data_IF_209429962823
#
_entry.id   IF_209429962823
#
_cell.length_a   1.000
_cell.length_b   1.000
_cell.length_c   1.000
_cell.angle_alpha   90.00
_cell.angle_beta   90.00
_cell.angle_gamma   90.00
#
_symmetry.space_group_name_H-M   'P 1'
#
loop_
_entity.id
_entity.type
_entity.pdbx_description
1 polymer ?
#
# COMPACT_ATOMS: atom_id res chain seq x y z
N UNK A 1 17.89 -33.55 -49.14
CA UNK A 1 18.79 -33.32 -47.45
C UNK A 1 19.31 -32.88 -46.77
N UNK A 2 19.38 -31.83 -46.67
CA UNK A 2 20.26 -30.73 -45.71
C UNK A 2 19.42 -30.21 -44.77
N UNK A 3 19.89 -30.58 -43.74
CA UNK A 3 19.00 -31.01 -41.91
C UNK A 3 19.55 -29.91 -41.65
N UNK A 4 18.83 -29.16 -40.93
CA UNK A 4 18.60 -28.78 -39.42
C UNK A 4 20.23 -28.19 -38.96
N UNK A 5 20.42 -26.67 -38.88
CA UNK A 5 21.17 -26.02 -38.44
C UNK A 5 20.80 -24.46 -38.06
N UNK A 6 19.83 -24.04 -37.82
CA UNK A 6 19.33 -22.65 -37.56
C UNK A 6 18.44 -22.41 -36.41
N UNK A 7 18.53 -23.44 -35.62
CA UNK A 7 17.53 -23.36 -34.60
C UNK A 7 18.27 -24.04 -33.23
N UNK A 8 19.51 -23.94 -32.91
CA UNK A 8 20.55 -23.80 -31.53
C UNK A 8 20.23 -22.26 -30.98
N UNK A 9 20.27 -20.95 -31.19
CA UNK A 9 20.80 -19.95 -30.61
C UNK A 9 19.50 -19.47 -30.06
N UNK A 10 18.02 -19.74 -30.65
CA UNK A 10 16.92 -18.95 -29.63
C UNK A 10 16.72 -19.21 -27.97
N UNK A 11 17.30 -20.03 -27.26
CA UNK A 11 16.79 -20.17 -25.71
C UNK A 11 18.23 -20.43 -24.44
N UNK A 12 19.27 -19.21 -24.79
CA UNK A 12 20.05 -19.01 -23.82
C UNK A 12 19.66 -17.65 -23.05
N UNK A 13 19.14 -16.85 -23.62
CA UNK A 13 18.84 -15.42 -22.87
C UNK A 13 17.86 -14.85 -22.24
N UNK A 14 16.71 -16.09 -21.89
CA UNK A 14 15.65 -15.69 -21.45
C UNK A 14 15.45 -16.90 -19.85
N UNK A 15 16.78 -17.30 -19.28
CA UNK A 15 17.01 -17.68 -18.14
C UNK A 15 17.10 -16.90 -16.66
N UNK A 16 16.49 -15.27 -16.64
CA UNK A 16 16.14 -15.28 -15.76
C UNK A 16 14.92 -15.55 -14.91
N UNK A 17 15.27 -16.97 -14.15
CA UNK A 17 14.52 -17.39 -13.21
C UNK A 17 14.09 -16.00 -12.27
N UNK A 18 13.08 -15.94 -12.16
CA UNK A 18 12.52 -14.65 -11.13
C UNK A 18 12.49 -15.83 -9.95
N UNK A 19 13.75 -15.36 -9.40
CA UNK A 19 13.82 -15.93 -7.82
C UNK A 19 13.26 -15.58 -6.58
N UNK A 20 11.61 -16.37 -6.78
CA UNK A 20 10.75 -15.78 -5.89
C UNK A 20 10.93 -15.45 -4.94
N UNK A 21 11.05 -14.01 -4.57
CA UNK A 21 11.76 -13.46 -3.15
C UNK A 21 11.15 -14.21 -2.11
N UNK A 22 11.84 -14.49 -1.39
CA UNK A 22 11.65 -15.31 -0.08
C UNK A 22 10.77 -14.73 0.37
N UNK A 23 9.41 -15.68 0.97
CA UNK A 23 8.39 -14.62 1.85
C UNK A 23 8.64 -13.77 2.90
N UNK A 24 8.29 -12.61 3.37
CA UNK A 24 8.58 -11.87 4.61
C UNK A 24 8.43 -12.71 5.40
N UNK A 25 8.88 -12.08 6.80
CA UNK A 25 9.15 -12.63 8.19
C UNK A 25 7.16 -11.80 8.29
N UNK A 26 5.96 -13.32 9.17
CA UNK A 26 4.87 -13.39 9.23
C UNK A 26 4.66 -12.21 10.44
N UNK A 27 5.43 -11.06 11.06
CA UNK A 27 5.72 -10.09 12.10
C UNK A 27 5.42 -8.81 10.58
N UNK A 28 6.10 -8.59 9.77
CA UNK A 28 6.55 -7.82 8.99
C UNK A 28 5.55 -7.56 7.57
N UNK A 29 5.11 -8.95 7.37
CA UNK A 29 3.62 -9.21 6.29
C UNK A 29 2.64 -8.28 7.40
N UNK A 30 2.28 -8.81 8.54
CA UNK A 30 1.06 -8.45 9.14
C UNK A 30 1.55 -6.65 9.15
N UNK A 31 2.83 -5.82 9.44
CA UNK A 31 2.66 -4.56 9.11
C UNK A 31 3.09 -4.07 8.18
N UNK A 32 3.29 -4.55 7.13
CA UNK A 32 3.17 -4.38 5.75
C UNK A 32 1.27 -4.46 5.29
N UNK A 33 0.77 -5.25 5.93
CA UNK A 33 -0.89 -4.92 5.39
C UNK A 33 -1.55 -3.86 5.93
N UNK A 34 -1.06 -3.77 7.24
CA UNK A 34 -1.46 -2.85 8.39
C UNK A 34 -1.24 -1.50 7.90
N UNK A 35 0.13 -0.89 7.52
CA UNK A 35 0.39 0.09 6.68
C UNK A 35 -0.28 0.58 5.60
N UNK A 36 -0.31 -0.47 4.41
CA UNK A 36 -1.27 -0.62 3.18
C UNK A 36 -2.84 -0.32 3.55
N UNK A 37 -3.46 -0.79 4.07
CA UNK A 37 -4.85 -0.83 5.08
C UNK A 37 -4.68 0.87 5.47
N UNK A 38 -4.10 1.20 6.22
CA UNK A 38 -4.18 2.70 6.53
C UNK A 38 -3.42 3.89 5.79
N UNK A 39 -3.00 3.62 4.92
CA UNK A 39 -2.23 4.59 3.63
C UNK A 39 -3.77 5.18 2.52
N UNK A 40 -4.04 3.46 2.15
CA UNK A 40 -5.41 3.58 1.82
C UNK A 40 -7.03 4.10 2.68
N UNK A 41 -7.04 3.99 3.76
CA UNK A 41 -7.79 4.69 4.62
C UNK A 41 -7.70 6.33 4.52
N UNK A 42 -6.56 6.84 5.06
CA UNK A 42 -6.09 8.08 4.67
C UNK A 42 -6.79 8.85 3.59
N UNK A 43 -5.78 8.17 2.69
CA UNK A 43 -6.43 8.70 1.28
C UNK A 43 -7.55 8.91 0.60
N UNK A 44 -8.50 7.75 1.85
CA UNK A 44 -10.27 7.46 1.35
C UNK A 44 -10.53 8.91 1.90
N UNK A 45 -10.13 9.06 3.09
CA UNK A 45 -10.47 10.26 4.06
C UNK A 45 -10.08 11.47 3.48
N UNK A 46 -9.32 11.92 2.88
CA UNK A 46 -8.83 13.21 2.32
C UNK A 46 -10.12 13.55 1.48
N UNK A 47 -10.79 12.52 0.67
CA UNK A 47 -12.16 13.09 -0.02
C UNK A 47 -13.22 12.85 0.62
N UNK A 48 -13.13 12.90 1.63
CA UNK A 48 -14.62 12.59 2.54
C UNK A 48 -14.44 13.53 4.14
N UNK A 49 -13.10 14.06 4.29
CA UNK A 49 -13.43 15.35 5.41
C UNK A 49 -13.53 16.40 4.80
N UNK A 50 -13.42 17.34 5.74
CA UNK A 50 -13.77 19.26 5.56
C UNK A 50 -12.09 19.18 4.98
N UNK A 51 -11.94 20.20 4.14
CA UNK A 51 -10.64 20.80 3.50
C UNK A 51 -9.72 21.13 4.68
N UNK A 52 -9.88 21.67 5.66
CA UNK A 52 -8.64 21.72 6.86
C UNK A 52 -8.02 20.06 7.37
N UNK A 53 -8.60 19.61 7.21
CA UNK A 53 -8.02 17.93 7.53
C UNK A 53 -7.09 17.52 6.55
N UNK A 54 -7.27 17.91 4.93
CA UNK A 54 -6.42 17.35 3.94
C UNK A 54 -5.06 17.20 4.22
N UNK A 55 -4.43 18.28 4.74
CA UNK A 55 -3.16 18.25 4.47
C UNK A 55 -2.36 16.75 5.81
N UNK A 56 -3.03 16.90 7.28
CA UNK A 56 -3.28 15.95 7.81
C UNK A 56 -3.49 14.51 7.41
N UNK A 57 -4.31 13.92 7.21
CA UNK A 57 -4.77 12.84 6.77
C UNK A 57 -3.98 12.53 5.16
N UNK A 58 -3.74 13.65 4.20
CA UNK A 58 -2.83 12.98 2.78
C UNK A 58 -1.39 12.34 3.80
N UNK A 59 -0.88 13.71 4.24
CA UNK A 59 0.61 13.38 5.03
C UNK A 59 0.70 11.99 6.10
N UNK A 60 -0.50 11.16 6.56
CA UNK A 60 -0.36 10.12 7.36
C UNK A 60 -0.25 8.95 6.31
N UNK A 61 -1.69 9.51 5.17
CA UNK A 61 -1.30 8.52 4.12
C UNK A 61 0.16 8.45 3.36
N UNK A 62 1.14 9.26 3.40
CA UNK A 62 2.33 9.20 2.81
C UNK A 62 3.56 8.67 3.62
N UNK A 63 2.94 8.82 4.86
CA UNK A 63 3.50 8.50 5.81
C UNK A 63 3.35 7.13 6.08
N UNK A 64 2.59 5.95 6.26
CA UNK A 64 2.33 5.23 6.10
C UNK A 64 2.91 4.55 5.04
N UNK A 65 2.38 4.88 3.99
CA UNK A 65 3.08 4.92 2.44
C UNK A 65 4.41 3.88 2.97
N UNK A 66 5.33 5.65 3.02
CA UNK A 66 7.46 5.63 3.04
C UNK A 66 7.62 4.54 3.73
N UNK A 67 6.85 4.30 4.65
CA UNK A 67 7.33 3.05 5.85
C UNK A 67 7.19 1.81 5.36
N UNK A 68 5.99 1.31 4.97
CA UNK A 68 6.13 0.16 3.94
C UNK A 68 6.85 0.22 2.57
N UNK A 69 6.96 1.36 2.18
CA UNK A 69 8.17 0.82 0.78
C UNK A 69 9.50 0.93 1.52
N UNK A 70 9.92 0.75 2.72
CA UNK A 70 11.08 0.02 3.41
C UNK A 70 11.25 -1.40 3.28
N UNK A 71 9.74 -2.18 3.08
CA UNK A 71 10.24 -3.54 3.12
C UNK A 71 9.77 -3.83 1.85
N UNK A 72 8.46 -3.34 1.19
CA UNK A 72 7.88 -3.89 0.06
C UNK A 72 8.45 -3.08 -1.38
N UNK A 73 8.52 -3.44 -2.59
CA UNK A 73 8.43 -2.38 -3.78
C UNK A 73 7.32 -1.71 -4.08
N UNK A 74 7.23 -0.74 -4.74
CA UNK A 74 5.57 -0.06 -5.22
C UNK A 74 5.07 -1.00 -5.65
N UNK A 75 4.77 -1.45 -6.27
CA UNK A 75 3.91 -2.70 -6.68
C UNK A 75 3.13 -3.36 -5.96
N UNK A 76 4.20 -3.65 -5.13
CA UNK A 76 3.38 -5.28 -4.02
C UNK A 76 2.50 -3.93 -2.69
N UNK A 77 2.90 -3.19 -3.01
CA UNK A 77 2.83 -1.74 -1.96
C UNK A 77 0.98 -1.57 -2.85
N UNK A 78 1.16 -1.03 -3.88
CA UNK A 78 0.04 -0.74 -4.39
C UNK A 78 -0.97 -1.35 -4.58
N UNK A 79 -0.43 -3.19 -4.94
CA UNK A 79 -1.92 -3.76 -4.96
C UNK A 79 -2.80 -4.34 -3.49
N UNK A 80 -1.66 -4.08 -2.48
CA UNK A 80 -2.21 -4.25 -0.97
C UNK A 80 -3.10 -3.14 -0.56
N UNK A 81 -2.49 -1.84 -0.74
CA UNK A 81 -3.74 -0.40 -0.60
C UNK A 81 -4.62 -0.45 -2.05
N UNK A 82 -4.61 -1.31 -2.78
CA UNK A 82 -5.81 -1.64 -3.50
C UNK A 82 -6.42 -2.10 -3.65
N UNK A 83 -6.21 -3.16 -2.88
CA UNK A 83 -7.46 -4.60 -2.29
C UNK A 83 -7.59 -3.80 -0.88
N UNK A 84 -7.56 -2.88 -0.20
CA UNK A 84 -7.64 -2.64 1.22
C UNK A 84 -8.82 -1.34 0.58
N UNK A 85 -8.84 -0.66 -0.53
CA UNK A 85 -9.70 0.48 -0.90
C UNK A 85 -11.00 -0.21 -1.51
N UNK A 86 -10.26 -1.49 -1.99
CA UNK A 86 -11.96 -2.43 -2.72
C UNK A 86 -12.37 -3.02 -1.60
N UNK A 87 -12.13 -3.25 -0.38
CA UNK A 87 -12.88 -3.24 0.83
C UNK A 87 -13.31 -2.70 1.85
N UNK A 88 -12.83 -0.87 1.37
CA UNK A 88 -13.55 -0.09 1.91
C UNK A 88 -14.74 0.36 1.08
N UNK A 89 -14.49 -0.11 -0.54
CA UNK A 89 -15.71 0.59 -1.65
C UNK A 89 -16.70 -0.45 -1.19
N UNK A 90 -16.49 -1.70 -0.94
CA UNK A 90 -17.17 -2.59 -0.39
C UNK A 90 -18.53 -1.99 1.14
N UNK A 91 -17.53 -1.81 2.25
CA UNK A 91 -18.42 -1.43 2.94
C UNK A 91 -19.62 0.02 3.18
N UNK A 92 -18.77 0.88 1.96
CA UNK A 92 -19.93 1.66 1.47
C UNK A 92 -20.56 1.31 0.40
N UNK A 93 -20.64 0.26 -0.19
CA UNK A 93 -21.60 -0.21 -1.42
C UNK A 93 -21.55 0.52 -2.28
N UNK A 94 -20.40 1.48 -2.11
CA UNK A 94 -19.82 1.80 -3.28
C UNK A 94 -20.34 3.32 -3.61
N UNK A 95 -21.61 3.96 -2.13
CA UNK A 95 -21.48 4.92 -2.01
C UNK A 95 -20.88 6.38 -0.92
N UNK A 96 -20.04 6.47 -1.59
CA UNK A 96 -18.86 7.21 -0.34
C UNK A 96 -19.75 8.69 0.48
N UNK A 97 -21.08 9.08 0.13
CA UNK A 97 -21.77 9.13 1.44
C UNK A 97 -21.70 8.70 2.83
N UNK A 98 -21.50 7.33 2.42
CA UNK A 98 -21.62 6.21 3.74
C UNK A 98 -19.90 6.15 4.35
N UNK A 99 -18.80 6.93 3.98
CA UNK A 99 -17.99 7.15 4.58
C UNK A 99 -17.55 6.93 6.22
N UNK A 100 -18.62 7.17 7.02
CA UNK A 100 -18.83 6.92 8.10
C UNK A 100 -18.33 5.44 8.83
N UNK A 101 -19.05 4.27 8.09
CA UNK A 101 -18.97 2.72 8.15
C UNK A 101 -17.18 2.59 7.89
N UNK A 102 -16.82 3.63 7.10
CA UNK A 102 -15.15 2.87 6.44
C UNK A 102 -14.77 3.50 7.96
N UNK A 103 -14.89 4.76 8.04
CA UNK A 103 -14.57 5.16 9.30
C UNK A 103 -14.51 4.68 10.70
N UNK A 104 -15.86 4.08 11.11
CA UNK A 104 -15.97 3.50 12.11
C UNK A 104 -14.84 2.18 11.99
N UNK A 105 -14.92 2.02 11.30
CA UNK A 105 -13.71 0.31 11.03
C UNK A 105 -12.75 0.44 11.22
N UNK A 106 -12.07 1.67 10.51
CA UNK A 106 -10.28 1.80 10.31
C UNK A 106 -9.86 3.15 10.73
N UNK A 107 -11.02 4.08 11.68
CA UNK A 107 -9.93 5.10 12.23
C UNK A 107 -9.71 4.44 13.31
N UNK A 108 -10.18 3.39 14.64
CA UNK A 108 -9.27 3.24 15.88
C UNK A 108 -8.45 2.01 15.26
N UNK A 109 -8.01 2.03 14.06
CA UNK A 109 -6.91 0.49 14.23
C UNK A 109 -5.78 1.59 13.45
N UNK A 110 -6.12 2.70 12.59
CA UNK A 110 -5.02 3.40 12.20
C UNK A 110 -4.72 4.89 13.28
N UNK A 111 -5.23 5.14 14.31
CA UNK A 111 -5.29 6.54 15.00
C UNK A 111 -4.11 6.49 15.42
N UNK A 112 -3.02 5.45 15.96
CA UNK A 112 -1.64 5.35 16.07
C UNK A 112 -0.79 5.96 15.58
N UNK A 113 -0.86 5.83 13.92
CA UNK A 113 0.00 5.86 12.69
C UNK A 113 -0.44 7.13 12.83
N UNK A 114 -1.47 8.02 12.54
CA UNK A 114 -1.65 9.52 12.13
C UNK A 114 -1.16 10.50 13.34
N UNK A 115 -1.45 9.55 14.76
CA UNK A 115 -0.14 10.48 15.43
C UNK A 115 1.23 10.46 15.52
N UNK A 116 1.91 9.10 15.03
CA UNK A 116 3.51 8.88 14.46
C UNK A 116 3.63 9.82 13.45
N UNK A 117 2.71 10.07 12.79
CA UNK A 117 3.04 10.94 11.30
C UNK A 117 2.71 11.92 11.70
N UNK A 118 2.31 12.89 12.71
CA UNK A 118 1.96 13.98 13.02
C UNK A 118 3.46 14.66 14.36
N UNK A 119 3.75 13.57 14.88
CA UNK A 119 5.21 13.71 15.52
C UNK A 119 6.37 13.13 14.89
N UNK A 120 6.42 12.97 13.58
CA UNK A 120 7.73 12.67 12.62
C UNK A 120 7.67 14.19 11.46
N UNK A 121 6.48 14.44 11.34
CA UNK A 121 6.55 15.88 11.31
C UNK A 121 7.00 16.85 11.61
N UNK A 122 6.62 16.98 12.69
CA UNK A 122 7.57 18.23 13.74
C UNK A 122 8.43 18.16 14.37
N UNK A 123 9.33 17.06 14.19
CA UNK A 123 10.35 16.36 13.87
C UNK A 123 11.31 16.61 13.34
N UNK A 124 11.09 16.77 11.73
CA UNK A 124 11.58 16.70 10.62
C UNK A 124 12.13 14.99 10.40
N UNK A 125 11.86 14.59 11.15
CA UNK A 125 11.92 12.81 10.61
C UNK A 125 11.07 12.34 9.39
N UNK A 126 11.29 13.53 8.23
CA UNK A 126 10.32 12.79 6.75
C UNK A 126 11.06 12.01 6.20
N UNK A 127 10.78 10.87 6.42
CA UNK A 127 10.85 8.91 5.96
C UNK A 127 11.14 9.27 4.10
#
# INVERSE_FOLDING_TARGET
MRVVRVLALLAVVLGRAAAAAEPLPEAVQAEVEHLATCAAYFFNATNAAPMREYEALYGAGEYARNRALRYLDVAEFDRLMGDAAVAMTALTGGDWRQFDRVRARYEPVCAALALDADDAALTGEVD
#
